data_IF_057296748310
#
_entry.id   IF_057296748310
#
_cell.length_a   1.000
_cell.length_b   1.000
_cell.length_c   1.000
_cell.angle_alpha   90.00
_cell.angle_beta   90.00
_cell.angle_gamma   90.00
#
_symmetry.space_group_name_H-M   'P 1'
#
loop_
_entity.id
_entity.type
_entity.pdbx_description
1 polymer ?
#
# COMPACT_ATOMS: atom_id res chain seq x y z
N UNK A 1 5.49 -30.58 -0.21
CA UNK A 1 4.79 -29.86 0.00
C UNK A 1 5.16 -28.61 0.45
N UNK A 2 5.13 -27.42 -0.06
CA UNK A 2 5.82 -25.80 0.64
C UNK A 2 4.66 -26.09 1.30
N UNK A 3 4.69 -25.50 2.67
CA UNK A 3 3.40 -24.76 3.22
C UNK A 3 3.64 -23.21 3.08
N UNK A 4 2.52 -22.82 3.18
CA UNK A 4 2.47 -21.30 3.52
C UNK A 4 2.73 -21.18 4.96
N UNK A 5 3.96 -20.09 5.13
CA UNK A 5 3.83 -19.51 6.47
C UNK A 5 3.68 -18.39 6.75
N UNK A 6 3.38 -17.54 6.12
CA UNK A 6 2.72 -15.91 6.20
C UNK A 6 1.88 -15.79 4.88
N UNK A 7 0.83 -15.07 5.00
CA UNK A 7 -0.15 -14.14 4.37
C UNK A 7 -0.10 -12.74 4.95
N UNK A 8 0.02 -11.97 3.34
CA UNK A 8 -0.48 -10.53 3.41
C UNK A 8 -1.52 -10.30 2.59
N UNK A 9 -1.85 -9.26 3.49
CA UNK A 9 -3.55 -9.04 2.36
C UNK A 9 -3.86 -7.69 3.02
N UNK A 10 -4.54 -7.18 1.71
CA UNK A 10 -5.09 -5.91 1.66
C UNK A 10 -6.87 -5.94 1.51
N UNK A 11 -7.32 -5.61 2.55
CA UNK A 11 -9.04 -5.19 2.71
C UNK A 11 -8.84 -6.62 4.37
N UNK A 12 -9.71 -6.26 5.45
CA UNK A 12 -9.80 -7.38 6.07
C UNK A 12 -10.27 -8.65 5.79
N UNK A 13 -9.79 -9.67 5.51
CA UNK A 13 -10.93 -10.83 5.56
C UNK A 13 -11.58 -10.49 6.71
N UNK A 14 -12.41 -11.92 6.71
CA UNK A 14 -13.16 -11.68 7.34
C UNK A 14 -12.80 -12.97 8.85
N UNK A 15 -13.60 -12.45 9.85
CA UNK A 15 -13.11 -13.32 11.15
C UNK A 15 -12.38 -14.76 10.98
N UNK A 16 -13.19 -15.91 9.95
CA UNK A 16 -13.46 -16.82 9.86
C UNK A 16 -12.17 -16.96 9.01
N UNK A 17 -11.50 -16.05 7.93
CA UNK A 17 -10.18 -16.71 7.19
C UNK A 17 -9.26 -16.48 7.98
N UNK A 18 -9.03 -15.44 9.06
CA UNK A 18 -8.15 -15.44 9.66
C UNK A 18 -7.96 -16.40 10.79
N UNK A 19 -8.99 -16.94 11.62
CA UNK A 19 -9.05 -18.38 12.22
C UNK A 19 -8.47 -19.46 11.20
N UNK A 20 -9.11 -19.80 10.49
CA UNK A 20 -8.40 -20.45 9.81
C UNK A 20 -7.29 -20.66 9.27
N UNK A 21 -6.62 -19.80 8.77
CA UNK A 21 -4.75 -19.67 8.98
C UNK A 21 -4.07 -19.25 10.06
N UNK A 22 -4.99 -19.16 11.24
CA UNK A 22 -4.37 -18.97 12.53
C UNK A 22 -3.81 -20.49 12.84
N UNK A 23 -5.00 -21.31 12.84
CA UNK A 23 -5.37 -23.06 13.29
C UNK A 23 -4.17 -23.66 12.16
N UNK A 24 -3.85 -23.03 10.92
CA UNK A 24 -2.58 -23.75 10.35
C UNK A 24 -1.37 -23.43 10.99
N UNK A 25 -0.99 -22.78 11.77
CA UNK A 25 0.39 -21.94 11.80
C UNK A 25 0.71 -20.72 11.03
N UNK A 26 -0.18 -20.17 10.38
CA UNK A 26 0.12 -19.40 9.37
C UNK A 26 0.23 -17.75 10.26
N UNK A 27 1.35 -17.16 9.46
CA UNK A 27 1.27 -15.80 10.06
C UNK A 27 0.44 -14.88 9.44
N UNK A 28 -0.42 -13.52 10.05
CA UNK A 28 -1.61 -13.40 9.22
C UNK A 28 -0.92 -11.50 9.34
N UNK A 29 -0.09 -10.92 8.69
CA UNK A 29 0.29 -9.67 8.14
C UNK A 29 -0.90 -8.97 7.44
N UNK A 30 -1.36 -8.34 7.24
CA UNK A 30 -2.83 -7.14 6.71
C UNK A 30 -1.86 -6.03 6.46
N UNK A 31 -1.95 -5.41 5.32
CA UNK A 31 -2.07 -4.03 5.00
C UNK A 31 -2.87 -3.23 5.32
N UNK A 32 -2.90 -2.52 6.34
CA UNK A 32 -3.92 -1.11 6.54
C UNK A 32 -3.56 0.08 6.21
N UNK A 33 -4.60 1.24 6.01
CA UNK A 33 -4.19 2.58 5.52
C UNK A 33 -5.05 3.03 6.51
N UNK A 34 -5.20 3.00 7.78
CA UNK A 34 -5.86 4.17 8.85
C UNK A 34 -5.88 2.97 10.06
N UNK A 35 -5.63 4.23 11.23
CA UNK A 35 -5.75 3.11 12.50
C UNK A 35 -6.76 2.79 13.43
N UNK A 36 -8.43 3.11 13.02
CA UNK A 36 -8.97 2.48 12.97
C UNK A 36 -9.00 0.99 12.27
N UNK A 37 -8.62 0.91 11.29
CA UNK A 37 -8.55 -0.71 10.65
C UNK A 37 -7.12 -1.48 11.41
N UNK A 38 -6.17 -0.63 11.80
CA UNK A 38 -4.78 -1.14 12.33
C UNK A 38 -5.39 -1.88 13.85
N UNK A 39 -5.95 -1.46 14.78
CA UNK A 39 -6.71 -1.94 15.78
C UNK A 39 -7.78 -2.79 15.78
N UNK A 40 -8.35 -2.94 14.68
CA UNK A 40 -9.39 -4.08 14.14
C UNK A 40 -8.45 -5.22 13.94
N UNK A 41 -7.53 -5.03 12.57
CA UNK A 41 -6.99 -6.29 12.69
C UNK A 41 -5.86 -6.76 13.95
N UNK A 42 -5.33 -6.00 14.88
CA UNK A 42 -4.88 -6.83 15.89
C UNK A 42 -5.59 -7.39 16.58
N UNK A 43 -7.00 -6.83 17.34
CA UNK A 43 -8.15 -7.37 17.73
C UNK A 43 -8.59 -9.24 16.61
N UNK A 44 -8.68 -8.68 15.22
CA UNK A 44 -9.07 -9.85 14.97
C UNK A 44 -7.94 -11.11 15.14
N UNK A 45 -6.67 -10.60 15.55
CA UNK A 45 -5.33 -11.98 16.13
C UNK A 45 -4.60 -12.10 14.47
N UNK A 46 -4.14 -10.72 14.26
CA UNK A 46 -3.01 -10.33 13.47
C UNK A 46 -1.76 -10.32 13.86
N UNK A 47 -0.75 -10.72 13.37
CA UNK A 47 0.34 -10.90 13.91
C UNK A 47 1.69 -10.14 14.25
N UNK A 48 1.81 -9.28 13.15
CA UNK A 48 1.90 -7.93 12.61
C UNK A 48 1.16 -7.05 11.61
N UNK A 49 1.51 -5.49 11.73
CA UNK A 49 0.91 -5.12 10.64
C UNK A 49 1.84 -5.01 9.00
N UNK A 50 1.28 -4.16 8.26
CA UNK A 50 2.07 -2.99 7.14
C UNK A 50 0.91 -2.06 7.52
N UNK A 51 1.55 -0.66 7.72
CA UNK A 51 0.86 0.47 7.33
C UNK A 51 1.42 0.97 5.81
N UNK A 52 0.44 1.70 5.29
CA UNK A 52 0.48 2.08 4.00
C UNK A 52 0.00 3.19 4.13
N UNK A 53 0.62 4.67 4.26
CA UNK A 53 0.35 6.38 4.09
C UNK A 53 0.15 6.13 2.60
N UNK A 54 -0.67 7.36 2.42
CA UNK A 54 -0.69 8.01 1.27
C UNK A 54 0.15 8.59 -0.12
N UNK A 55 1.66 8.23 0.65
CA UNK A 55 2.81 8.59 -0.30
C UNK A 55 2.95 7.03 -0.99
N UNK A 56 2.19 5.75 -0.70
CA UNK A 56 2.04 4.68 -1.28
C UNK A 56 1.43 4.88 -2.48
N UNK A 57 2.00 3.95 -3.39
CA UNK A 57 1.62 3.54 -4.97
C UNK A 57 0.50 3.22 -5.19
N UNK A 58 -0.58 3.30 -6.34
CA UNK A 58 -2.05 2.42 -6.59
C UNK A 58 -2.69 2.94 -5.24
N UNK A 59 -4.30 1.97 -4.75
CA UNK A 59 -4.74 2.19 -3.97
C UNK A 59 -3.73 2.63 -2.59
N UNK A 60 -4.56 4.13 -2.08
CA UNK A 60 -4.14 4.62 -0.92
C UNK A 60 -5.25 4.98 -0.39
N UNK A 61 -4.49 5.81 1.01
CA UNK A 61 -5.24 6.32 2.42
C UNK A 61 -5.08 7.63 2.36
N UNK A 62 -5.80 8.19 3.10
CA UNK A 62 -5.41 9.82 2.40
C UNK A 62 -4.38 10.61 3.71
N UNK A 63 -4.17 9.44 5.35
CA UNK A 63 -3.05 10.00 6.16
C UNK A 63 -1.90 10.03 5.51
N UNK A 64 -0.65 10.62 5.81
CA UNK A 64 0.67 10.49 5.65
C UNK A 64 1.71 9.58 5.99
N UNK A 65 2.06 8.87 5.58
CA UNK A 65 3.03 7.78 6.21
C UNK A 65 3.37 7.90 7.78
N UNK A 66 4.08 9.12 7.99
CA UNK A 66 4.61 9.48 9.05
C UNK A 66 3.61 9.62 10.46
N UNK A 67 2.72 9.84 10.08
CA UNK A 67 1.22 10.76 11.03
C UNK A 67 0.67 9.24 11.22
N UNK A 68 0.53 8.60 10.07
CA UNK A 68 -0.10 7.15 9.97
C UNK A 68 0.46 6.51 11.02
N UNK A 69 1.69 6.07 10.91
CA UNK A 69 2.77 5.11 11.44
C UNK A 69 2.81 5.58 12.71
N UNK A 70 3.15 7.31 13.60
CA UNK A 70 3.03 7.21 14.97
C UNK A 70 1.63 7.09 15.56
N UNK A 71 0.29 7.16 14.68
CA UNK A 71 -0.71 7.10 15.42
C UNK A 71 -1.01 5.23 15.75
N UNK A 72 -0.35 4.71 14.69
CA UNK A 72 -0.66 3.12 14.77
C UNK A 72 0.06 2.31 16.17
N UNK A 73 1.73 3.24 16.23
CA UNK A 73 2.25 2.34 17.23
C UNK A 73 1.69 2.93 18.57
N UNK A 74 1.36 4.34 18.72
CA UNK A 74 0.66 4.64 19.99
C UNK A 74 -0.70 3.28 20.44
N UNK A 75 -0.84 2.56 19.84
CA UNK A 75 -2.34 2.26 20.19
C UNK A 75 -2.54 0.61 19.44
N UNK A 76 -1.48 0.21 19.11
CA UNK A 76 -1.25 -1.66 19.14
C UNK A 76 0.40 -2.10 19.70
N UNK A 77 -0.01 -3.00 19.78
CA UNK A 77 1.37 -4.10 20.42
C UNK A 77 2.24 -4.58 19.49
N UNK A 78 1.93 -5.19 18.23
CA UNK A 78 2.37 -6.23 17.56
C UNK A 78 3.17 -5.15 16.62
N UNK A 79 4.19 -6.35 15.93
CA UNK A 79 4.85 -5.32 14.93
C UNK A 79 4.48 -4.81 13.97
N UNK A 80 4.89 -3.42 13.64
CA UNK A 80 4.37 -2.78 12.60
C UNK A 80 5.74 -2.20 11.17
N UNK A 81 4.80 -2.75 10.27
CA UNK A 81 6.21 -2.39 8.55
C UNK A 81 5.28 -1.05 8.48
N UNK A 82 6.20 -0.09 8.16
CA UNK A 82 6.09 1.36 7.17
C UNK A 82 6.40 1.06 6.10
N UNK A 83 4.82 1.25 5.03
CA UNK A 83 4.79 1.44 3.34
C UNK A 83 4.29 2.62 3.02
N UNK A 84 5.27 3.07 2.34
CA UNK A 84 4.68 4.45 1.14
C UNK A 84 5.96 5.31 1.49
N UNK A 85 6.51 5.66 -0.08
CA UNK A 85 6.97 6.64 0.51
C UNK A 85 8.93 6.35 0.44
N UNK A 86 8.81 5.14 1.01
CA UNK A 86 10.19 4.81 1.28
C UNK A 86 11.07 3.93 0.10
N UNK A 87 12.57 4.25 -0.58
CA UNK A 87 13.01 3.74 -1.53
C UNK A 87 14.70 3.26 -0.82
N UNK A 88 14.97 3.14 0.03
CA UNK A 88 16.56 3.28 0.74
C UNK A 88 16.80 2.96 1.87
N UNK A 89 18.29 2.86 2.47
CA UNK A 89 18.27 2.46 3.74
C UNK A 89 17.87 3.89 4.48
N UNK A 90 18.35 5.38 3.87
CA UNK A 90 17.60 6.37 4.86
C UNK A 90 16.47 6.65 5.21
N UNK A 91 15.36 5.44 4.50
CA UNK A 91 14.04 5.69 4.54
C UNK A 91 13.57 4.52 5.54
N UNK A 92 14.49 3.76 5.68
CA UNK A 92 14.56 2.35 6.72
C UNK A 92 15.32 2.88 7.91
N UNK A 93 15.97 3.08 7.88
CA UNK A 93 17.14 4.06 9.15
C UNK A 93 15.94 4.86 9.77
N UNK A 94 15.16 6.00 9.56
CA UNK A 94 14.09 6.91 9.33
C UNK A 94 12.87 6.19 10.01
N UNK A 95 12.48 4.95 9.63
CA UNK A 95 11.31 4.09 9.81
C UNK A 95 11.52 3.52 11.09
N UNK A 96 12.62 3.12 11.61
CA UNK A 96 13.27 2.46 12.46
C UNK A 96 13.17 3.23 13.76
N UNK A 97 13.99 4.67 13.41
CA UNK A 97 13.42 5.71 14.60
C UNK A 97 12.40 5.70 14.97
N UNK A 98 11.54 5.84 14.02
CA UNK A 98 10.34 6.06 14.50
C UNK A 98 9.15 4.99 15.64
N UNK A 99 10.18 3.78 15.67
CA UNK A 99 9.67 2.32 16.45
C UNK A 99 8.72 1.75 15.12
N UNK A 100 9.03 1.60 13.95
CA UNK A 100 8.65 0.28 13.11
C UNK A 100 9.91 -0.71 13.39
N UNK A 101 9.19 -1.93 12.77
CA UNK A 101 10.22 -2.88 12.71
C UNK A 101 10.83 -3.25 11.64
N UNK A 102 10.22 -2.31 10.64
CA UNK A 102 10.52 -2.11 9.09
C UNK A 102 10.59 -1.20 8.28
N UNK A 103 10.34 -1.25 6.49
CA UNK A 103 9.77 -1.00 5.80
C UNK A 103 9.60 -1.58 4.67
N UNK A 104 8.25 -1.43 4.05
CA UNK A 104 7.56 -2.05 2.63
C UNK A 104 7.81 -1.33 1.76
N UNK A 105 8.29 -1.68 0.20
CA UNK A 105 8.31 -0.83 -0.59
C UNK A 105 8.15 -1.65 -2.18
N UNK A 106 7.06 -0.76 -2.75
CA UNK A 106 6.63 -1.67 -3.99
C UNK A 106 7.01 -1.41 -5.40
N UNK A 107 7.70 0.64 -5.54
CA UNK A 107 7.93 1.02 -6.26
C UNK A 107 9.29 0.65 -6.83
N UNK A 108 10.03 0.54 -5.53
CA UNK A 108 11.49 0.32 -5.66
C UNK A 108 11.80 -0.61 -6.16
N UNK A 109 10.90 -2.02 -5.62
CA UNK A 109 11.71 -3.48 -5.94
C UNK A 109 10.62 -3.59 -7.72
N UNK A 110 9.31 -2.98 -7.88
CA UNK A 110 9.16 -2.88 -9.30
C UNK A 110 9.88 -2.38 -10.58
N UNK A 111 11.12 -1.46 -10.24
CA UNK A 111 11.81 -1.23 -10.77
C UNK A 111 13.86 -1.92 -11.06
N UNK A 112 13.52 -3.35 -10.18
CA UNK A 112 14.53 -4.01 -10.47
C UNK A 112 14.50 -5.17 -11.47
N UNK A 113 16.18 -5.24 -11.91
CA UNK A 113 16.00 -6.38 -13.24
C UNK A 113 14.93 -7.68 -12.84
N UNK A 114 15.04 -8.19 -12.02
CA UNK A 114 13.89 -9.21 -11.92
C UNK A 114 12.84 -9.07 -12.17
N UNK A 115 12.23 -7.88 -11.76
CA UNK A 115 10.46 -7.66 -11.69
C UNK A 115 10.39 -7.76 -13.33
N UNK A 116 9.07 -8.81 -13.54
CA UNK A 116 8.65 -8.90 -14.61
C UNK A 116 7.56 -7.71 -15.03
N UNK A 117 7.69 -6.96 -14.56
CA UNK A 117 7.10 -5.29 -15.39
C UNK A 117 7.51 -4.73 -16.49
N UNK A 118 6.81 -4.81 -17.38
CA UNK A 118 7.26 -4.23 -18.97
C UNK A 118 8.33 -2.73 -18.97
N UNK A 119 9.45 -3.28 -19.20
CA UNK A 119 10.45 -2.25 -19.79
C UNK A 119 10.58 -0.54 -19.96
N UNK A 120 9.01 -0.70 -20.86
CA UNK A 120 8.69 0.63 -21.04
C UNK A 120 7.49 0.92 -20.06
N UNK A 121 7.44 0.44 -19.02
CA UNK A 121 6.41 0.55 -18.04
C UNK A 121 7.68 1.27 -17.06
N UNK A 122 8.66 0.59 -16.91
CA UNK A 122 9.97 1.31 -16.00
C UNK A 122 10.68 2.18 -16.51
N UNK A 123 10.96 2.50 -17.50
CA UNK A 123 11.08 3.63 -18.04
C UNK A 123 10.21 5.16 -17.54
N UNK A 124 9.31 5.03 -17.82
CA UNK A 124 7.99 5.88 -17.59
C UNK A 124 8.24 6.46 -15.91
N UNK A 125 8.42 5.07 -14.96
CA UNK A 125 8.35 5.27 -13.49
C UNK A 125 9.87 6.04 -13.28
N UNK A 126 11.24 5.97 -14.02
CA UNK A 126 12.56 6.20 -13.83
C UNK A 126 12.54 7.73 -14.70
N UNK A 127 11.70 8.36 -15.25
CA UNK A 127 11.38 9.39 -15.34
C UNK A 127 10.26 10.22 -15.13
N UNK A 128 9.38 9.65 -14.50
CA UNK A 128 8.67 10.79 -13.67
C UNK A 128 9.23 11.55 -12.22
N UNK A 129 8.99 12.94 -12.54
CA UNK A 129 9.33 13.81 -11.74
C UNK A 129 8.32 13.79 -10.30
N UNK A 130 8.62 14.00 -8.81
CA UNK A 130 7.60 13.37 -8.03
C UNK A 130 6.51 14.43 -7.94
N UNK A 131 6.27 15.80 -8.96
CA UNK A 131 5.28 16.53 -8.99
C UNK A 131 4.15 15.87 -9.85
N UNK A 132 4.60 14.99 -10.86
CA UNK A 132 3.93 14.57 -11.55
C UNK A 132 2.97 13.30 -11.24
N UNK A 133 3.65 13.18 -9.73
CA UNK A 133 2.93 11.77 -8.90
C UNK A 133 1.64 12.72 -8.39
N UNK A 134 0.12 12.16 -8.45
CA UNK A 134 -0.69 12.78 -7.82
C UNK A 134 -1.74 11.88 -7.80
N UNK A 135 -2.79 11.87 -6.59
CA UNK A 135 -3.53 11.25 -6.11
C UNK A 135 -4.90 11.72 -6.48
N UNK A 136 -6.04 10.71 -7.26
CA UNK A 136 -7.15 10.89 -7.74
C UNK A 136 -8.04 10.24 -7.80
N UNK A 137 -9.64 10.19 -7.49
CA UNK A 137 -10.25 9.39 -7.30
C UNK A 137 -10.78 8.73 -8.98
N UNK A 138 -11.14 9.58 -9.86
CA UNK A 138 -11.22 9.59 -11.05
C UNK A 138 -10.97 7.98 -11.75
N UNK A 139 -10.43 7.50 -10.93
CA UNK A 139 -9.88 5.58 -11.84
C UNK A 139 -11.03 4.89 -11.47
N UNK A 140 -11.68 4.88 -9.95
CA UNK A 140 -12.60 3.70 -9.66
C UNK A 140 -13.25 3.82 -8.30
N UNK A 141 -13.38 5.44 -8.04
CA UNK A 141 -13.80 5.74 -7.32
C UNK A 141 -12.66 5.86 -5.71
N UNK A 142 -12.11 5.11 -5.52
CA UNK A 142 -10.77 5.25 -4.73
C UNK A 142 -9.50 6.02 -5.10
N UNK A 143 -8.83 6.22 -4.06
CA UNK A 143 -7.84 7.34 -3.78
C UNK A 143 -6.46 6.50 -4.91
N UNK A 144 -6.24 6.99 -5.57
CA UNK A 144 -5.12 6.33 -6.29
C UNK A 144 -4.33 7.14 -6.59
N UNK A 145 -3.04 6.57 -6.17
CA UNK A 145 -1.49 7.55 -6.39
C UNK A 145 -0.60 7.15 -7.45
N UNK A 146 -0.89 8.01 -8.89
CA UNK A 146 -0.56 7.63 -10.10
C UNK A 146 0.35 8.99 -10.58
N UNK A 147 1.41 8.01 -11.77
CA UNK A 147 2.04 9.04 -12.48
C UNK A 147 1.07 9.96 -13.38
N UNK A 148 0.85 11.17 -13.51
CA UNK A 148 -0.03 11.90 -14.17
C UNK A 148 0.43 12.42 -15.73
N UNK A 149 0.17 11.27 -16.14
CA UNK A 149 0.28 11.02 -17.73
C UNK A 149 -0.28 11.88 -18.55
N UNK A 150 -0.33 11.88 -19.92
CA UNK A 150 -1.55 12.52 -20.91
C UNK A 150 -2.77 11.73 -20.58
N UNK A 151 -2.96 10.11 -20.28
CA UNK A 151 -3.70 9.43 -20.11
C UNK A 151 -5.06 9.58 -18.67
N UNK A 152 -3.82 9.97 -17.96
CA UNK A 152 -4.76 9.84 -16.38
C UNK A 152 -5.21 11.28 -16.06
N UNK A 153 -4.51 12.34 -16.88
CA UNK A 153 -4.61 13.61 -17.18
C UNK A 153 -5.89 13.80 -17.87
N UNK A 154 -6.18 13.36 -18.96
CA UNK A 154 -7.65 12.98 -19.87
C UNK A 154 -8.95 12.46 -18.69
N UNK A 155 -8.70 11.60 -18.39
CA UNK A 155 -9.37 10.73 -17.04
C UNK A 155 -9.90 11.39 -16.15
N UNK A 156 -9.06 11.58 -15.51
CA UNK A 156 -8.98 12.98 -13.91
C UNK A 156 -10.09 14.63 -14.99
N UNK A 157 -9.93 14.88 -15.54
CA UNK A 157 -10.60 16.17 -16.51
C UNK A 157 -11.63 15.68 -16.95
N UNK A 158 -12.18 14.14 -17.43
CA UNK A 158 -13.72 14.42 -17.61
C UNK A 158 -14.17 13.94 -16.55
N UNK A 159 -15.96 14.09 -16.91
CA UNK A 159 -17.29 14.14 -16.21
C UNK A 159 -17.34 12.60 -16.25
N UNK A 160 -18.07 12.11 -14.70
CA UNK A 160 -18.53 10.53 -14.39
C UNK A 160 -19.58 10.22 -16.11
N UNK A 161 -19.95 10.70 -16.63
CA UNK A 161 -20.78 10.26 -17.85
C UNK A 161 -19.79 9.65 -18.96
N UNK A 162 -18.74 10.51 -19.32
CA UNK A 162 -17.87 10.11 -20.10
C UNK A 162 -16.60 9.15 -19.79
N UNK A 163 -16.08 8.87 -18.72
CA UNK A 163 -15.71 8.05 -18.57
C UNK A 163 -16.88 6.60 -18.28
N UNK A 164 -17.27 6.57 -17.85
CA UNK A 164 -18.75 5.44 -18.50
C UNK A 164 -18.75 4.87 -19.62
N UNK A 165 -19.04 5.87 -20.44
CA UNK A 165 -18.52 6.13 -22.16
C UNK A 165 -17.38 5.49 -22.09
N UNK A 166 -16.20 5.88 -21.87
CA UNK A 166 -15.29 4.95 -22.11
C UNK A 166 -14.53 3.85 -21.69
N UNK A 167 -15.38 3.30 -20.51
CA UNK A 167 -15.68 2.10 -20.41
C UNK A 167 -16.08 1.21 -20.93
N UNK A 168 -17.09 0.97 -22.21
CA UNK A 168 -17.48 0.37 -22.62
C UNK A 168 -17.74 0.59 -24.20
N UNK A 169 -16.29 1.29 -24.62
CA UNK A 169 -15.64 0.76 -25.76
C UNK A 169 -13.80 0.54 -26.15
#
# INVERSE_FOLDING_TARGET
DKKIKAVSYSRSPTPDYIQAFKQQGVICIPTVGALKHAIKAEQLGADALVIQGSEGGGHTGSTPTTLLLSSVLEHVDIPVVAAGGFRDGSGLAASLAWGACGIAMGTRFMMTRESPVPGETKKAYVSAEVDEIKITKKFDGMSHRLIFNKYIKKIDRSNPISLFLMSVT
#
